data_IF_127890830775
#
_entry.id   IF_127890830775
#
_cell.length_a   1.000
_cell.length_b   1.000
_cell.length_c   1.000
_cell.angle_alpha   90.00
_cell.angle_beta   90.00
_cell.angle_gamma   90.00
#
_symmetry.space_group_name_H-M   'P 1'
#
loop_
_entity.id
_entity.type
_entity.pdbx_description
1 polymer ?
2 non-polymer ?
3 water ?
#
# COMPACT_ATOMS: atom_id res chain seq x y z
N UNK A 9 -16.98 10.75 -23.21
CA UNK A 9 -16.95 9.71 -22.13
C UNK A 9 -15.65 9.80 -21.29
N UNK A 10 -14.86 10.87 -21.49
CA UNK A 10 -13.52 11.02 -20.88
C UNK A 10 -12.44 10.16 -21.53
N UNK A 11 -12.67 9.73 -22.75
CA UNK A 11 -11.64 9.02 -23.49
C UNK A 11 -10.74 9.96 -24.30
N UNK A 12 -9.49 10.07 -23.86
CA UNK A 12 -8.43 10.72 -24.63
C UNK A 12 -8.27 10.06 -25.99
N UNK A 13 -8.05 10.88 -27.04
CA UNK A 13 -7.93 10.34 -28.39
C UNK A 13 -6.70 9.45 -28.50
N UNK A 14 -6.84 8.36 -29.25
CA UNK A 14 -5.78 7.35 -29.31
C UNK A 14 -4.49 7.89 -29.98
N UNK A 15 -3.33 7.87 -29.27
CA UNK A 15 -2.11 8.24 -30.00
C UNK A 15 -1.91 7.40 -31.28
N UNK A 16 -1.36 8.02 -32.33
CA UNK A 16 -1.21 7.37 -33.62
C UNK A 16 -0.39 6.09 -33.64
N UNK A 17 0.61 5.97 -32.76
CA UNK A 17 1.48 4.79 -32.64
C UNK A 17 0.88 3.56 -31.93
N UNK A 18 -0.29 3.71 -31.34
CA UNK A 18 -0.94 2.63 -30.59
C UNK A 18 -1.96 1.94 -31.50
N UNK A 19 -1.75 0.63 -31.77
CA UNK A 19 -2.70 -0.07 -32.64
C UNK A 19 -4.01 -0.33 -31.94
N UNK A 20 -5.10 -0.20 -32.68
CA UNK A 20 -6.45 -0.34 -32.12
C UNK A 20 -6.75 -1.69 -31.46
N UNK A 21 -6.17 -2.78 -31.97
CA UNK A 21 -6.41 -4.07 -31.35
C UNK A 21 -5.89 -4.19 -29.91
N UNK A 22 -5.05 -3.25 -29.48
CA UNK A 22 -4.52 -3.23 -28.12
C UNK A 22 -5.35 -2.40 -27.14
N UNK A 23 -6.43 -1.82 -27.64
CA UNK A 23 -7.22 -0.91 -26.84
C UNK A 23 -8.23 -1.64 -25.96
N UNK A 24 -8.16 -1.32 -24.68
CA UNK A 24 -9.10 -1.84 -23.68
C UNK A 24 -9.24 -0.74 -22.65
N UNK A 25 -10.40 -0.08 -22.63
CA UNK A 25 -10.58 1.14 -21.83
C UNK A 25 -10.91 0.82 -20.38
N UNK A 26 -9.89 0.36 -19.65
CA UNK A 26 -10.01 0.13 -18.23
C UNK A 26 -9.87 1.45 -17.50
N UNK A 27 -10.72 1.70 -16.51
CA UNK A 27 -10.60 2.89 -15.66
C UNK A 27 -10.16 2.51 -14.24
N UNK A 28 -8.91 2.80 -13.93
CA UNK A 28 -8.34 2.35 -12.66
C UNK A 28 -8.96 3.02 -11.41
N UNK A 29 -9.63 4.16 -11.59
CA UNK A 29 -10.32 4.84 -10.50
C UNK A 29 -11.77 4.46 -10.43
N UNK A 30 -12.28 3.82 -11.49
CA UNK A 30 -13.69 3.39 -11.50
C UNK A 30 -13.94 2.16 -12.35
N UNK A 31 -13.34 1.02 -11.94
CA UNK A 31 -13.51 -0.14 -12.82
C UNK A 31 -14.93 -0.72 -12.83
N UNK A 32 -15.34 -1.29 -13.97
CA UNK A 32 -16.71 -1.76 -14.21
C UNK A 32 -17.27 -2.69 -13.16
N UNK A 33 -16.44 -3.61 -12.70
CA UNK A 33 -16.99 -4.66 -11.85
C UNK A 33 -16.75 -4.45 -10.36
N UNK A 34 -16.53 -3.20 -9.95
CA UNK A 34 -16.22 -2.84 -8.57
C UNK A 34 -17.09 -3.54 -7.54
N UNK A 35 -18.42 -3.61 -7.79
CA UNK A 35 -19.32 -4.22 -6.82
C UNK A 35 -19.01 -5.71 -6.56
N UNK A 36 -18.45 -6.42 -7.54
CA UNK A 36 -17.92 -7.79 -7.30
C UNK A 36 -16.68 -7.88 -6.38
N UNK A 37 -16.07 -6.74 -6.02
CA UNK A 37 -14.84 -6.73 -5.25
C UNK A 37 -13.70 -6.17 -6.10
N UNK A 38 -12.84 -5.36 -5.50
CA UNK A 38 -11.88 -4.63 -6.33
C UNK A 38 -10.82 -5.51 -7.02
N UNK A 39 -10.30 -6.54 -6.34
CA UNK A 39 -9.38 -7.48 -6.99
C UNK A 39 -10.04 -8.17 -8.18
N UNK A 40 -11.28 -8.61 -7.98
CA UNK A 40 -12.07 -9.25 -9.06
C UNK A 40 -12.24 -8.30 -10.25
N UNK A 41 -12.45 -7.02 -9.93
CA UNK A 41 -12.65 -5.97 -10.95
C UNK A 41 -11.38 -5.78 -11.76
N UNK A 42 -10.23 -5.75 -11.09
CA UNK A 42 -9.01 -5.65 -11.87
C UNK A 42 -8.69 -6.94 -12.66
N UNK A 43 -9.09 -8.11 -12.13
CA UNK A 43 -8.83 -9.41 -12.79
C UNK A 43 -9.42 -9.56 -14.17
N UNK A 44 -10.43 -8.74 -14.47
CA UNK A 44 -10.96 -8.64 -15.84
C UNK A 44 -9.80 -8.42 -16.84
N UNK A 45 -8.77 -7.69 -16.43
CA UNK A 45 -7.65 -7.45 -17.34
C UNK A 45 -6.90 -8.74 -17.68
N UNK A 46 -7.26 -9.84 -16.99
CA UNK A 46 -6.59 -11.12 -17.19
C UNK A 46 -7.48 -12.17 -17.81
N UNK A 47 -8.66 -11.76 -18.28
CA UNK A 47 -9.44 -12.68 -19.10
C UNK A 47 -8.65 -12.98 -20.39
N UNK A 48 -8.89 -14.16 -20.96
CA UNK A 48 -8.04 -14.65 -22.07
C UNK A 48 -8.12 -13.85 -23.40
N UNK A 49 -9.20 -13.11 -23.60
CA UNK A 49 -9.32 -12.26 -24.79
C UNK A 49 -8.55 -10.93 -24.62
N UNK A 50 -7.83 -10.78 -23.50
CA UNK A 50 -7.20 -9.49 -23.16
C UNK A 50 -5.70 -9.66 -23.31
N UNK A 51 -5.07 -8.88 -24.21
CA UNK A 51 -3.63 -8.97 -24.43
C UNK A 51 -2.78 -8.67 -23.18
N UNK A 52 -1.54 -9.17 -23.16
CA UNK A 52 -0.61 -9.03 -22.04
C UNK A 52 -0.31 -7.55 -21.75
N UNK A 53 -0.39 -6.76 -22.80
CA UNK A 53 -0.08 -5.35 -22.72
C UNK A 53 -1.17 -4.60 -23.49
N UNK A 54 -1.91 -3.75 -22.81
CA UNK A 54 -3.02 -2.99 -23.42
C UNK A 54 -2.89 -1.46 -23.21
N UNK A 55 -3.62 -0.68 -23.99
CA UNK A 55 -3.71 0.79 -23.81
C UNK A 55 -5.13 1.13 -23.37
N UNK A 56 -5.29 1.91 -22.32
CA UNK A 56 -6.63 2.39 -22.04
C UNK A 56 -6.71 3.85 -22.44
N UNK A 57 -7.84 4.29 -22.98
CA UNK A 57 -8.01 5.72 -23.24
C UNK A 57 -8.50 6.50 -22.02
N UNK A 58 -8.81 5.81 -20.94
CA UNK A 58 -9.15 6.50 -19.68
C UNK A 58 -8.00 7.22 -19.09
N UNK A 59 -8.35 8.23 -18.31
CA UNK A 59 -7.39 8.91 -17.44
C UNK A 59 -6.19 9.48 -18.22
N UNK A 60 -6.45 10.05 -19.40
CA UNK A 60 -5.39 10.69 -20.18
C UNK A 60 -4.84 9.76 -21.26
N UNK A 61 -5.03 8.45 -21.08
CA UNK A 61 -4.54 7.46 -22.02
C UNK A 61 -3.21 6.92 -21.48
N UNK A 62 -3.09 5.59 -21.40
CA UNK A 62 -1.88 4.99 -20.84
C UNK A 62 -1.86 3.48 -21.04
N UNK A 63 -0.66 2.91 -21.06
CA UNK A 63 -0.50 1.45 -21.12
C UNK A 63 -0.82 0.80 -19.79
N UNK A 64 -1.26 -0.46 -19.85
CA UNK A 64 -1.33 -1.33 -18.70
C UNK A 64 -0.70 -2.68 -19.03
N UNK A 65 0.26 -3.12 -18.22
CA UNK A 65 0.75 -4.51 -18.28
C UNK A 65 -0.08 -5.35 -17.29
N UNK A 66 -0.62 -6.45 -17.81
CA UNK A 66 -1.72 -7.20 -17.17
C UNK A 66 -1.27 -8.55 -16.58
N UNK A 67 -0.04 -8.95 -16.92
CA UNK A 67 0.51 -10.26 -16.52
C UNK A 67 1.76 -10.07 -15.67
N UNK A 68 1.94 -10.95 -14.69
CA UNK A 68 3.09 -10.87 -13.77
C UNK A 68 4.47 -10.77 -14.39
N UNK A 69 4.70 -11.54 -15.45
CA UNK A 69 6.00 -11.52 -16.13
C UNK A 69 6.36 -10.12 -16.68
N UNK A 70 5.39 -9.47 -17.36
CA UNK A 70 5.59 -8.10 -17.89
C UNK A 70 5.73 -7.07 -16.79
N UNK A 71 4.91 -7.18 -15.76
CA UNK A 71 4.97 -6.26 -14.63
C UNK A 71 6.35 -6.27 -13.95
N UNK A 72 6.86 -7.46 -13.63
CA UNK A 72 8.21 -7.65 -13.09
C UNK A 72 9.25 -7.11 -14.05
N UNK A 73 9.24 -7.53 -15.31
CA UNK A 73 10.28 -7.06 -16.26
C UNK A 73 10.40 -5.54 -16.34
N UNK A 74 9.26 -4.84 -16.34
CA UNK A 74 9.32 -3.39 -16.45
C UNK A 74 9.77 -2.72 -15.15
N UNK A 75 9.40 -3.28 -14.00
CA UNK A 75 9.88 -2.77 -12.72
C UNK A 75 11.40 -2.95 -12.60
N UNK A 76 11.91 -4.01 -13.22
CA UNK A 76 13.36 -4.27 -13.25
C UNK A 76 14.06 -3.27 -14.14
N UNK A 77 13.42 -2.89 -15.25
CA UNK A 77 14.11 -2.11 -16.28
C UNK A 77 13.89 -0.62 -16.03
N UNK A 78 14.52 -0.08 -14.98
CA UNK A 78 14.36 1.31 -14.66
C UNK A 78 14.97 2.23 -15.71
N UNK A 79 15.87 1.70 -16.54
CA UNK A 79 16.47 2.50 -17.60
C UNK A 79 15.48 2.90 -18.72
N UNK A 80 14.52 2.03 -19.02
CA UNK A 80 13.39 2.38 -19.92
C UNK A 80 12.13 2.90 -19.20
N UNK A 81 11.86 2.35 -18.02
CA UNK A 81 10.61 2.60 -17.29
C UNK A 81 10.95 3.41 -16.03
N UNK A 82 10.83 4.73 -16.12
CA UNK A 82 11.33 5.63 -15.09
C UNK A 82 10.28 6.01 -14.07
N UNK A 83 10.75 6.26 -12.86
CA UNK A 83 9.89 6.67 -11.75
C UNK A 83 9.67 8.18 -11.64
N UNK A 84 10.32 8.96 -12.50
CA UNK A 84 10.12 10.42 -12.42
C UNK A 84 8.64 10.82 -12.43
N UNK A 85 7.83 10.10 -13.21
CA UNK A 85 6.38 10.27 -13.22
C UNK A 85 5.63 8.96 -12.87
N UNK A 86 5.51 8.62 -11.58
CA UNK A 86 4.95 7.28 -11.29
C UNK A 86 3.40 7.18 -11.22
N UNK A 87 2.71 8.33 -11.23
CA UNK A 87 1.25 8.31 -11.04
C UNK A 87 0.48 8.65 -12.30
N UNK A 88 -0.61 7.92 -12.52
CA UNK A 88 -1.58 8.23 -13.57
C UNK A 88 -2.83 8.89 -12.93
N UNK A 89 -3.31 10.01 -13.50
CA UNK A 89 -2.79 10.77 -14.66
C UNK A 89 -1.54 11.59 -14.37
N UNK A 90 -0.88 11.97 -15.45
CA UNK A 90 0.40 12.66 -15.41
C UNK A 90 0.36 13.90 -14.52
N UNK A 91 -0.74 14.65 -14.57
CA UNK A 91 -0.82 15.90 -13.81
C UNK A 91 -1.38 15.61 -12.42
N UNK A 92 -0.57 14.94 -11.59
CA UNK A 92 -0.95 14.45 -10.26
C UNK A 92 0.24 14.31 -9.31
N UNK A 95 2.79 16.88 -8.97
CA UNK A 95 3.04 17.72 -7.79
C UNK A 95 3.66 16.93 -6.62
N UNK A 96 4.14 15.73 -6.92
CA UNK A 96 4.52 14.73 -5.91
C UNK A 96 6.02 14.73 -5.72
N UNK A 97 6.51 15.32 -4.63
CA UNK A 97 7.95 15.42 -4.47
C UNK A 97 8.55 14.52 -3.36
N UNK A 98 7.84 13.45 -2.97
CA UNK A 98 8.37 12.53 -1.94
C UNK A 98 9.58 11.72 -2.43
N UNK A 99 10.51 11.46 -1.51
CA UNK A 99 11.72 10.68 -1.75
C UNK A 99 11.68 9.36 -0.97
N UNK A 100 12.13 8.24 -1.60
CA UNK A 100 12.75 8.15 -2.94
C UNK A 100 11.81 7.82 -4.10
N UNK A 101 10.51 7.89 -3.85
CA UNK A 101 9.52 7.41 -4.82
C UNK A 101 9.58 7.98 -6.24
N UNK A 102 10.02 9.22 -6.40
CA UNK A 102 10.04 9.79 -7.76
C UNK A 102 11.46 9.83 -8.35
N UNK A 103 12.37 9.13 -7.70
CA UNK A 103 13.78 9.06 -8.13
C UNK A 103 14.19 7.74 -8.74
N UNK A 104 14.96 7.80 -9.84
CA UNK A 104 15.62 6.61 -10.41
C UNK A 104 16.98 6.35 -9.78
N UNK A 105 17.51 5.11 -9.89
CA UNK A 105 18.95 4.96 -9.62
C UNK A 105 19.72 5.79 -10.65
N UNK A 106 20.92 6.30 -10.31
CA UNK A 106 21.78 6.05 -9.13
C UNK A 106 21.37 6.74 -7.81
N UNK A 107 20.93 7.99 -7.89
CA UNK A 107 20.61 8.80 -6.70
C UNK A 107 19.62 8.15 -5.74
N UNK A 108 18.53 7.58 -6.26
CA UNK A 108 17.57 6.83 -5.41
C UNK A 108 18.23 5.92 -4.39
N UNK A 109 19.28 5.19 -4.79
CA UNK A 109 19.96 4.25 -3.89
C UNK A 109 20.52 4.89 -2.60
N UNK A 110 20.99 6.14 -2.67
CA UNK A 110 21.48 6.84 -1.46
C UNK A 110 20.38 7.02 -0.41
N UNK A 111 19.25 7.54 -0.85
CA UNK A 111 18.17 7.94 0.05
C UNK A 111 17.50 6.69 0.63
N UNK A 112 17.61 5.62 -0.15
CA UNK A 112 17.08 4.32 0.20
C UNK A 112 17.80 3.62 1.34
N UNK A 113 19.14 3.66 1.28
CA UNK A 113 19.97 3.11 2.32
C UNK A 113 19.72 3.86 3.63
N UNK A 114 19.51 5.18 3.54
CA UNK A 114 19.22 5.97 4.74
C UNK A 114 17.85 5.55 5.29
N UNK A 115 16.83 5.50 4.43
CA UNK A 115 15.46 5.14 4.86
C UNK A 115 15.44 3.73 5.43
N UNK A 116 16.31 2.87 4.93
CA UNK A 116 16.44 1.54 5.50
C UNK A 116 16.95 1.45 6.94
N UNK A 117 17.75 2.42 7.38
CA UNK A 117 18.23 2.42 8.79
C UNK A 117 17.10 2.71 9.77
N UNK A 118 15.98 3.25 9.28
CA UNK A 118 14.85 3.61 10.16
C UNK A 118 13.69 2.58 10.09
N UNK A 119 13.57 1.84 8.99
CA UNK A 119 12.49 0.84 8.87
C UNK A 119 12.97 -0.57 8.53
N UNK A 120 14.27 -0.75 8.40
CA UNK A 120 14.86 -2.05 8.13
C UNK A 120 14.56 -3.16 9.12
N UNK A 121 14.73 -4.40 8.67
CA UNK A 121 14.46 -5.58 9.53
C UNK A 121 14.92 -5.48 11.02
N UNK A 122 16.15 -4.98 11.28
CA UNK A 122 16.52 -4.98 12.71
C UNK A 122 15.80 -3.93 13.56
N UNK A 123 15.38 -2.82 12.96
CA UNK A 123 14.47 -1.89 13.64
C UNK A 123 13.13 -2.60 13.91
N UNK A 124 12.64 -3.34 12.91
CA UNK A 124 11.39 -4.06 13.06
C UNK A 124 11.42 -5.10 14.21
N UNK A 125 12.52 -5.83 14.31
CA UNK A 125 12.74 -6.76 15.43
C UNK A 125 12.76 -6.04 16.79
N UNK A 126 13.41 -4.89 16.84
CA UNK A 126 13.39 -4.04 18.02
C UNK A 126 11.96 -3.65 18.44
N UNK A 127 11.05 -3.46 17.48
CA UNK A 127 9.77 -2.84 17.74
C UNK A 127 8.64 -3.83 17.99
N UNK A 128 8.92 -5.10 17.84
CA UNK A 128 7.87 -6.06 17.67
C UNK A 128 6.85 -6.06 18.77
N UNK A 129 7.31 -6.00 20.02
CA UNK A 129 6.37 -6.02 21.14
C UNK A 129 5.76 -4.65 21.45
N UNK A 130 6.38 -3.57 20.99
CA UNK A 130 5.75 -2.25 21.07
C UNK A 130 4.57 -2.31 20.12
N UNK A 131 4.79 -2.99 19.00
CA UNK A 131 3.75 -3.19 18.00
C UNK A 131 2.62 -4.04 18.57
N UNK A 132 2.98 -5.13 19.24
CA UNK A 132 1.98 -5.96 19.92
C UNK A 132 1.22 -5.21 21.01
N UNK A 133 1.92 -4.43 21.83
CA UNK A 133 1.27 -3.69 22.92
C UNK A 133 0.23 -2.69 22.37
N UNK A 134 0.58 -2.00 21.29
CA UNK A 134 -0.38 -1.11 20.62
C UNK A 134 -1.61 -1.86 20.10
N UNK A 135 -1.38 -2.99 19.42
CA UNK A 135 -2.50 -3.79 18.89
C UNK A 135 -3.45 -4.26 20.02
N UNK A 136 -2.86 -4.74 21.11
CA UNK A 136 -3.62 -5.29 22.25
C UNK A 136 -4.46 -4.18 22.90
N UNK A 137 -3.88 -2.99 23.05
CA UNK A 137 -4.65 -1.96 23.73
C UNK A 137 -5.80 -1.45 22.86
N UNK A 138 -5.58 -1.41 21.53
CA UNK A 138 -6.65 -1.09 20.58
C UNK A 138 -7.74 -2.12 20.59
N UNK A 139 -7.38 -3.38 20.52
CA UNK A 139 -8.35 -4.46 20.46
C UNK A 139 -9.13 -4.60 21.78
N UNK A 140 -8.42 -4.47 22.90
CA UNK A 140 -9.05 -4.59 24.22
C UNK A 140 -10.13 -3.55 24.44
N UNK A 141 -9.91 -2.34 23.91
CA UNK A 141 -10.88 -1.29 24.09
C UNK A 141 -12.12 -1.50 23.25
N UNK A 142 -12.01 -2.28 22.17
CA UNK A 142 -13.18 -2.56 21.34
C UNK A 142 -13.93 -3.81 21.83
N UNK A 143 -13.17 -4.75 22.38
CA UNK A 143 -13.65 -6.11 22.68
C UNK A 143 -14.99 -6.14 23.43
N UNK A 144 -15.14 -5.35 24.52
CA UNK A 144 -16.43 -5.45 25.21
C UNK A 144 -17.62 -4.79 24.49
N UNK A 145 -17.37 -4.02 23.44
CA UNK A 145 -18.46 -3.38 22.70
C UNK A 145 -19.26 -4.32 21.82
N UNK A 146 -18.64 -5.43 21.42
CA UNK A 146 -19.31 -6.37 20.52
C UNK A 146 -19.52 -5.83 19.12
N UNK A 147 -18.79 -4.77 18.77
CA UNK A 147 -18.90 -4.14 17.44
C UNK A 147 -17.83 -3.07 17.27
N UNK A 148 -17.51 -2.76 16.00
CA UNK A 148 -16.65 -1.62 15.61
C UNK A 148 -16.78 -1.32 14.09
N UNK A 149 -16.36 -0.15 13.65
CA UNK A 149 -15.95 0.03 12.21
C UNK A 149 -14.47 -0.28 12.20
N UNK A 150 -14.14 -1.45 11.68
CA UNK A 150 -12.78 -1.92 11.75
C UNK A 150 -11.80 -0.91 11.10
N UNK A 151 -12.19 -0.32 9.97
CA UNK A 151 -11.30 0.55 9.19
C UNK A 151 -10.99 1.76 10.02
N UNK A 152 -12.04 2.30 10.63
CA UNK A 152 -12.02 3.50 11.41
C UNK A 152 -11.44 3.31 12.85
N UNK A 153 -11.77 2.19 13.50
CA UNK A 153 -11.48 1.92 14.93
C UNK A 153 -10.17 1.16 15.21
N UNK A 154 -9.67 0.45 14.20
CA UNK A 154 -8.39 -0.26 14.33
C UNK A 154 -7.42 -0.03 13.18
N UNK A 155 -7.91 -0.21 11.96
CA UNK A 155 -7.00 -0.15 10.80
C UNK A 155 -6.29 1.22 10.67
N UNK A 156 -6.99 2.33 10.95
CA UNK A 156 -6.37 3.68 10.86
C UNK A 156 -5.50 4.01 12.09
N UNK A 157 -6.08 3.95 13.31
CA UNK A 157 -5.26 4.33 14.46
C UNK A 157 -3.96 3.54 14.59
N UNK A 158 -3.93 2.31 14.08
CA UNK A 158 -2.79 1.41 14.32
C UNK A 158 -1.47 1.86 13.61
N UNK A 159 -1.46 1.97 12.26
CA UNK A 159 -0.24 2.45 11.59
C UNK A 159 0.25 3.87 11.99
N UNK A 160 -0.68 4.79 12.22
CA UNK A 160 -0.26 6.15 12.61
C UNK A 160 0.39 6.16 14.01
N UNK A 161 -0.10 5.31 14.91
CA UNK A 161 0.52 5.16 16.23
C UNK A 161 1.89 4.49 16.12
N UNK A 162 2.03 3.56 15.17
CA UNK A 162 3.34 2.95 14.93
C UNK A 162 4.35 4.02 14.45
N UNK A 163 3.89 4.92 13.59
CA UNK A 163 4.73 6.01 13.08
C UNK A 163 5.21 6.96 14.19
N UNK A 164 4.28 7.36 15.07
CA UNK A 164 4.64 8.13 16.25
C UNK A 164 5.70 7.43 17.11
N UNK A 165 5.61 6.11 17.20
CA UNK A 165 6.59 5.36 17.97
C UNK A 165 7.96 5.46 17.28
N UNK A 166 8.02 5.09 16.00
CA UNK A 166 9.24 5.12 15.20
C UNK A 166 9.87 6.50 15.17
N UNK A 167 9.03 7.51 14.95
CA UNK A 167 9.51 8.87 14.76
C UNK A 167 9.72 9.62 16.10
N UNK A 168 9.40 8.99 17.23
CA UNK A 168 9.46 9.65 18.55
C UNK A 168 8.61 10.90 18.66
N UNK A 169 7.34 10.81 18.26
CA UNK A 169 6.40 11.91 18.25
C UNK A 169 5.28 11.74 19.29
N UNK A 170 4.84 12.86 19.90
CA UNK A 170 3.86 12.78 21.00
C UNK A 170 2.42 12.43 20.56
N UNK A 171 1.83 11.53 21.31
CA UNK A 171 0.42 11.17 21.24
C UNK A 171 -0.54 12.33 20.84
N UNK A 172 -0.37 13.50 21.47
CA UNK A 172 -1.26 14.65 21.21
C UNK A 172 -1.25 15.13 19.78
N UNK A 173 -0.17 14.86 19.03
CA UNK A 173 -0.12 15.26 17.59
C UNK A 173 -0.89 14.38 16.61
N UNK A 174 -1.47 13.29 17.10
CA UNK A 174 -2.04 12.29 16.19
C UNK A 174 -3.27 12.81 15.40
N UNK A 175 -4.23 13.45 16.09
CA UNK A 175 -5.39 13.91 15.30
C UNK A 175 -5.01 14.90 14.18
N UNK A 176 -4.10 15.83 14.45
CA UNK A 176 -3.74 16.78 13.43
C UNK A 176 -2.91 16.10 12.31
N UNK A 177 -2.05 15.15 12.68
CA UNK A 177 -1.20 14.47 11.67
C UNK A 177 -2.04 13.60 10.76
N UNK A 178 -2.97 12.85 11.37
CA UNK A 178 -3.97 12.06 10.64
C UNK A 178 -4.91 12.88 9.75
N UNK A 179 -5.36 14.06 10.23
CA UNK A 179 -6.10 14.96 9.32
C UNK A 179 -5.26 15.29 8.04
N UNK A 180 -4.02 15.70 8.25
CA UNK A 180 -3.15 16.11 7.14
C UNK A 180 -2.95 14.97 6.11
N UNK A 181 -2.65 13.78 6.61
CA UNK A 181 -2.47 12.61 5.73
C UNK A 181 -3.79 12.18 5.08
N UNK A 182 -4.88 12.28 5.83
CA UNK A 182 -6.21 12.07 5.25
C UNK A 182 -6.52 13.00 4.06
N UNK A 183 -5.99 14.22 4.07
CA UNK A 183 -6.33 15.17 2.99
C UNK A 183 -5.57 14.83 1.71
N UNK A 184 -4.42 14.20 1.87
CA UNK A 184 -3.61 13.82 0.74
C UNK A 184 -4.28 12.75 -0.08
N UNK A 185 -4.97 11.82 0.60
CA UNK A 185 -5.54 10.68 -0.08
C UNK A 185 -7.08 10.63 -0.13
N UNK A 186 -7.76 11.38 0.74
CA UNK A 186 -9.21 11.59 0.59
C UNK A 186 -9.66 12.98 1.06
N UNK A 187 -9.40 14.01 0.22
CA UNK A 187 -9.58 15.41 0.67
C UNK A 187 -11.05 15.77 0.94
N UNK A 188 -11.31 16.45 2.04
CA UNK A 188 -12.68 16.86 2.33
C UNK A 188 -12.93 18.24 1.74
N UNK A 189 -11.88 18.81 1.16
CA UNK A 189 -11.94 20.13 0.53
C UNK A 189 -11.32 21.28 1.31
N UNK A 190 -10.97 21.06 2.58
CA UNK A 190 -10.43 22.14 3.44
C UNK A 190 -9.12 22.65 2.88
N UNK A 191 -8.35 21.74 2.28
CA UNK A 191 -6.98 21.95 1.87
C UNK A 191 -6.72 21.27 0.53
N UNK A 192 -5.89 21.89 -0.30
CA UNK A 192 -5.34 21.20 -1.48
C UNK A 192 -4.24 20.19 -1.08
N UNK A 193 -3.87 19.32 -2.02
CA UNK A 193 -2.80 18.37 -1.80
C UNK A 193 -1.52 19.12 -1.41
N UNK A 194 -1.22 20.21 -2.14
CA UNK A 194 -0.02 21.00 -1.87
C UNK A 194 -0.06 21.64 -0.48
N UNK A 195 -1.24 22.08 -0.07
CA UNK A 195 -1.45 22.72 1.24
C UNK A 195 -1.25 21.72 2.38
N UNK A 196 -1.76 20.50 2.19
CA UNK A 196 -1.60 19.42 3.17
C UNK A 196 -0.10 19.10 3.29
N UNK A 197 0.54 18.97 2.12
CA UNK A 197 1.98 18.73 2.02
C UNK A 197 2.84 19.75 2.78
N UNK A 198 2.61 21.04 2.47
CA UNK A 198 3.27 22.14 3.17
C UNK A 198 2.96 22.20 4.67
N UNK A 199 1.68 22.00 5.01
CA UNK A 199 1.29 21.82 6.42
C UNK A 199 2.10 20.68 7.04
N UNK A 200 2.12 19.53 6.36
CA UNK A 200 2.94 18.41 6.83
C UNK A 200 4.41 18.87 7.00
N UNK A 201 4.88 19.70 6.06
CA UNK A 201 6.27 20.16 6.11
C UNK A 201 6.53 21.18 7.20
N UNK A 202 5.55 22.06 7.41
CA UNK A 202 5.52 22.99 8.56
C UNK A 202 5.80 22.24 9.83
N UNK A 203 5.08 21.12 9.98
CA UNK A 203 5.13 20.28 11.16
C UNK A 203 6.53 19.70 11.37
N UNK A 204 7.05 19.07 10.32
CA UNK A 204 8.27 18.27 10.40
C UNK A 204 9.57 19.08 10.38
N UNK A 205 9.56 20.22 9.70
CA UNK A 205 10.76 21.08 9.64
C UNK A 205 11.40 21.40 11.01
N UNK A 206 10.60 21.88 12.01
CA UNK A 206 11.23 22.27 13.28
C UNK A 206 11.80 21.07 14.03
N UNK A 207 11.13 19.93 13.89
CA UNK A 207 11.50 18.70 14.56
C UNK A 207 12.82 18.15 13.98
N UNK A 208 12.95 18.23 12.66
CA UNK A 208 14.18 17.90 11.92
C UNK A 208 15.36 18.85 12.30
N UNK A 209 15.12 20.16 12.20
CA UNK A 209 16.14 21.15 12.70
C UNK A 209 16.67 20.89 14.11
N UNK A 210 15.73 20.57 15.01
CA UNK A 210 16.09 20.38 16.41
C UNK A 210 16.86 19.06 16.69
N UNK A 211 16.49 17.99 15.98
CA UNK A 211 17.12 16.67 16.14
C UNK A 211 18.40 16.51 15.33
N UNK A 212 18.61 17.42 14.37
CA UNK A 212 19.94 17.67 13.79
C UNK A 212 20.89 18.11 14.92
N UNK A 213 20.36 18.93 15.83
CA UNK A 213 21.11 19.55 16.95
C UNK A 213 21.20 18.67 18.20
N UNK A 214 20.08 18.03 18.56
CA UNK A 214 20.05 17.15 19.72
C UNK A 214 19.36 15.87 19.30
N UNK A 215 20.12 14.93 18.73
CA UNK A 215 19.59 13.69 18.15
C UNK A 215 19.04 12.69 19.18
N UNK A 216 17.95 12.02 18.80
CA UNK A 216 17.48 10.82 19.48
C UNK A 216 17.94 9.56 18.77
N UNK A 217 17.33 8.41 19.09
CA UNK A 217 17.56 7.17 18.35
C UNK A 217 16.34 6.84 17.46
N UNK A 218 15.51 7.86 17.22
CA UNK A 218 14.25 7.77 16.46
C UNK A 218 14.49 8.10 15.00
N UNK A 219 13.50 7.76 14.17
CA UNK A 219 13.56 7.90 12.71
C UNK A 219 13.82 9.31 12.16
N UNK A 220 13.23 10.34 12.76
CA UNK A 220 13.51 11.70 12.31
C UNK A 220 14.97 12.06 12.62
N UNK A 221 15.44 11.73 13.82
CA UNK A 221 16.87 11.91 14.21
C UNK A 221 17.82 11.22 13.22
N UNK A 222 17.45 10.02 12.77
CA UNK A 222 18.30 9.28 11.87
C UNK A 222 18.32 9.92 10.48
N UNK A 223 17.17 10.36 9.98
CA UNK A 223 17.09 10.92 8.63
C UNK A 223 17.74 12.30 8.58
N UNK A 224 17.50 13.09 9.64
CA UNK A 224 18.05 14.44 9.73
C UNK A 224 19.58 14.44 9.75
N UNK A 225 20.17 13.45 10.40
CA UNK A 225 21.63 13.38 10.55
C UNK A 225 22.30 12.48 9.51
N UNK A 226 21.66 12.31 8.36
CA UNK A 226 22.16 11.42 7.30
C UNK A 226 23.03 12.06 6.23
N UNK A 227 23.75 11.19 5.52
CA UNK A 227 24.71 11.54 4.47
C UNK A 227 24.19 11.18 3.08
N UNK A 228 24.15 12.13 2.16
CA UNK A 228 23.77 11.80 0.78
C UNK A 228 24.90 12.16 -0.18
N UNK A 229 25.27 11.23 -1.08
CA UNK A 229 26.37 11.47 -2.03
C UNK A 229 27.56 12.25 -1.45
N UNK A 230 27.99 11.86 -0.26
CA UNK A 230 29.16 12.48 0.35
C UNK A 230 28.93 13.71 1.20
N UNK A 231 27.76 14.32 1.09
CA UNK A 231 27.43 15.49 1.91
C UNK A 231 26.25 15.22 2.89
N UNK A 232 26.01 16.13 3.88
CA UNK A 232 24.85 15.90 4.75
C UNK A 232 23.55 16.12 3.97
N UNK A 233 22.47 15.47 4.43
CA UNK A 233 21.16 15.68 3.82
C UNK A 233 20.68 17.12 4.04
N UNK A 234 20.07 17.72 3.04
CA UNK A 234 19.43 19.02 3.26
C UNK A 234 18.11 18.84 4.00
N UNK A 235 17.76 19.84 4.80
CA UNK A 235 16.47 19.88 5.48
C UNK A 235 15.33 19.55 4.51
N UNK A 236 15.37 20.14 3.32
CA UNK A 236 14.42 19.86 2.25
C UNK A 236 14.36 18.38 1.89
N UNK A 237 15.51 17.71 1.75
CA UNK A 237 15.51 16.30 1.35
C UNK A 237 14.95 15.44 2.49
N UNK A 238 15.33 15.84 3.70
CA UNK A 238 14.89 15.21 4.92
C UNK A 238 13.38 15.30 5.08
N UNK A 239 12.78 16.47 4.82
CA UNK A 239 11.34 16.61 5.01
C UNK A 239 10.57 15.76 4.02
N UNK A 240 11.13 15.65 2.81
CA UNK A 240 10.51 14.95 1.69
C UNK A 240 10.61 13.41 1.87
N UNK A 241 11.68 12.94 2.52
CA UNK A 241 11.83 11.55 2.97
C UNK A 241 10.91 11.17 4.12
N UNK A 242 10.96 11.99 5.17
CA UNK A 242 10.17 11.83 6.39
C UNK A 242 8.69 11.80 6.00
N UNK A 243 8.35 12.62 5.03
CA UNK A 243 7.02 12.64 4.40
C UNK A 243 6.59 11.27 3.88
N UNK A 244 7.45 10.66 3.06
CA UNK A 244 7.15 9.36 2.53
C UNK A 244 7.11 8.32 3.66
N UNK A 245 8.01 8.41 4.63
CA UNK A 245 7.99 7.47 5.75
C UNK A 245 6.62 7.49 6.49
N UNK A 246 5.96 8.65 6.52
CA UNK A 246 4.64 8.75 7.16
C UNK A 246 3.53 8.17 6.24
N UNK A 247 3.36 8.76 5.07
CA UNK A 247 2.21 8.41 4.22
C UNK A 247 2.34 7.01 3.60
N UNK A 248 3.58 6.55 3.39
CA UNK A 248 3.82 5.24 2.76
C UNK A 248 3.27 4.08 3.59
N UNK A 249 3.31 4.19 4.92
CA UNK A 249 2.74 3.16 5.76
C UNK A 249 1.32 3.29 6.30
N UNK A 250 0.55 4.29 5.83
CA UNK A 250 -0.84 4.47 6.26
C UNK A 250 -1.85 3.81 5.37
N UNK A 251 -2.15 4.42 4.22
CA UNK A 251 -3.25 3.94 3.38
C UNK A 251 -3.12 2.46 2.98
N UNK A 252 -1.90 2.05 2.62
CA UNK A 252 -1.62 0.65 2.29
C UNK A 252 -1.97 -0.31 3.44
N UNK A 253 -1.48 -0.02 4.66
CA UNK A 253 -1.68 -0.89 5.81
C UNK A 253 -3.19 -0.84 6.20
N UNK A 254 -3.76 0.37 6.32
CA UNK A 254 -5.16 0.54 6.69
C UNK A 254 -6.06 -0.31 5.80
N UNK A 255 -5.86 -0.22 4.49
CA UNK A 255 -6.72 -0.88 3.52
C UNK A 255 -6.41 -2.37 3.35
N UNK A 256 -5.13 -2.73 3.38
CA UNK A 256 -4.79 -4.15 3.43
C UNK A 256 -5.38 -4.92 4.65
N UNK A 257 -5.17 -4.36 5.85
CA UNK A 257 -5.74 -4.92 7.07
C UNK A 257 -7.26 -5.07 6.92
N UNK A 258 -7.90 -4.11 6.28
CA UNK A 258 -9.34 -4.17 6.04
C UNK A 258 -9.78 -5.29 5.11
N UNK A 259 -9.12 -5.46 3.95
CA UNK A 259 -9.45 -6.58 3.06
C UNK A 259 -9.30 -7.94 3.77
N UNK A 260 -8.22 -8.02 4.57
CA UNK A 260 -7.88 -9.26 5.28
C UNK A 260 -8.93 -9.55 6.38
N UNK A 261 -9.27 -8.53 7.14
CA UNK A 261 -10.36 -8.70 8.12
C UNK A 261 -11.73 -8.95 7.50
N UNK A 262 -11.99 -8.42 6.31
CA UNK A 262 -13.27 -8.64 5.63
C UNK A 262 -13.39 -10.08 5.21
N UNK A 263 -12.32 -10.58 4.59
CA UNK A 263 -12.26 -12.00 4.23
C UNK A 263 -12.37 -12.89 5.48
N UNK A 264 -11.58 -12.64 6.54
CA UNK A 264 -11.69 -13.50 7.72
C UNK A 264 -13.11 -13.51 8.35
N UNK A 265 -13.84 -12.40 8.23
CA UNK A 265 -15.15 -12.26 8.84
C UNK A 265 -16.16 -13.02 7.97
N UNK A 266 -15.84 -13.16 6.69
CA UNK A 266 -16.70 -13.90 5.79
C UNK A 266 -16.37 -15.37 5.69
N UNK A 267 -15.23 -15.81 6.24
CA UNK A 267 -14.80 -17.22 6.12
C UNK A 267 -14.46 -17.84 7.48
N UNK A 268 -15.49 -18.31 8.19
CA UNK A 268 -15.29 -18.88 9.53
C UNK A 268 -14.26 -20.01 9.54
N UNK A 269 -14.21 -20.78 8.44
CA UNK A 269 -13.29 -21.87 8.29
C UNK A 269 -11.83 -21.43 8.23
N UNK A 270 -11.57 -20.35 7.51
CA UNK A 270 -10.23 -19.74 7.54
C UNK A 270 -9.93 -19.17 8.92
N UNK A 271 -10.91 -18.55 9.57
CA UNK A 271 -10.66 -18.12 10.96
C UNK A 271 -10.24 -19.32 11.82
N UNK A 272 -11.05 -20.38 11.78
CA UNK A 272 -10.83 -21.63 12.54
C UNK A 272 -9.45 -22.20 12.29
N UNK A 273 -9.03 -22.22 11.02
CA UNK A 273 -7.72 -22.77 10.70
C UNK A 273 -6.56 -22.07 11.46
N UNK A 274 -6.62 -20.72 11.54
CA UNK A 274 -5.60 -19.93 12.25
C UNK A 274 -5.70 -19.95 13.80
N UNK A 275 -6.91 -20.04 14.30
CA UNK A 275 -7.15 -20.30 15.71
C UNK A 275 -6.51 -21.66 16.10
N UNK A 276 -6.73 -22.68 15.27
CA UNK A 276 -6.23 -24.01 15.60
C UNK A 276 -4.74 -24.20 15.32
N UNK A 277 -4.23 -23.43 14.36
CA UNK A 277 -2.83 -23.53 13.97
C UNK A 277 -2.27 -22.12 13.87
N UNK A 278 -1.97 -21.49 15.01
CA UNK A 278 -1.46 -20.12 14.88
C UNK A 278 -0.04 -20.07 14.31
N UNK A 279 0.68 -21.20 14.28
CA UNK A 279 1.99 -21.23 13.64
C UNK A 279 1.89 -20.95 12.12
N UNK A 280 0.70 -21.15 11.55
CA UNK A 280 0.48 -20.84 10.14
C UNK A 280 0.24 -19.36 9.89
N UNK A 281 0.16 -18.53 10.93
CA UNK A 281 -0.20 -17.12 10.70
C UNK A 281 0.81 -16.34 9.83
N UNK A 282 2.15 -16.58 9.99
CA UNK A 282 3.05 -15.92 8.99
C UNK A 282 2.83 -16.35 7.54
N UNK A 283 2.51 -17.63 7.31
CA UNK A 283 2.23 -18.07 5.93
C UNK A 283 0.90 -17.47 5.45
N UNK A 284 -0.09 -17.40 6.34
CA UNK A 284 -1.41 -16.87 5.97
C UNK A 284 -1.28 -15.40 5.61
N UNK A 285 -0.42 -14.71 6.34
CA UNK A 285 -0.10 -13.32 6.03
C UNK A 285 0.38 -13.14 4.61
N UNK A 286 1.32 -14.01 4.18
CA UNK A 286 1.84 -13.97 2.81
C UNK A 286 0.75 -14.21 1.77
N UNK A 287 -0.14 -15.15 2.06
CA UNK A 287 -1.15 -15.54 1.12
C UNK A 287 -2.26 -14.47 1.07
N UNK A 288 -2.53 -13.81 2.19
CA UNK A 288 -3.45 -12.65 2.16
C UNK A 288 -2.91 -11.48 1.33
N UNK A 289 -1.61 -11.24 1.47
CA UNK A 289 -0.90 -10.23 0.68
C UNK A 289 -0.92 -10.48 -0.84
N UNK A 290 -0.87 -11.75 -1.23
CA UNK A 290 -1.11 -12.12 -2.63
C UNK A 290 -2.58 -11.89 -3.10
N UNK A 291 -3.53 -12.51 -2.38
CA UNK A 291 -4.95 -12.41 -2.71
C UNK A 291 -5.56 -11.01 -2.68
N UNK A 292 -5.17 -10.24 -1.67
CA UNK A 292 -5.72 -8.88 -1.45
C UNK A 292 -4.71 -7.77 -1.67
N UNK A 293 -3.84 -8.00 -2.64
CA UNK A 293 -2.80 -7.04 -3.04
C UNK A 293 -3.59 -5.83 -3.55
N UNK A 294 -3.00 -4.63 -3.52
CA UNK A 294 -3.86 -3.47 -3.67
C UNK A 294 -3.22 -2.19 -4.23
N UNK A 295 -1.93 -2.23 -4.54
CA UNK A 295 -1.23 -1.09 -5.15
C UNK A 295 -1.12 -1.23 -6.67
N UNK A 296 -1.26 -0.08 -7.34
CA UNK A 296 -1.05 0.01 -8.76
C UNK A 296 -0.45 1.37 -9.11
N UNK A 297 0.87 1.41 -9.13
CA UNK A 297 1.43 2.59 -9.72
C UNK A 297 2.13 2.29 -11.02
N UNK A 298 2.91 3.23 -11.48
CA UNK A 298 3.30 3.18 -12.88
C UNK A 298 4.66 3.77 -13.09
N UNK A 299 5.05 3.79 -14.36
CA UNK A 299 6.31 4.37 -14.76
C UNK A 299 6.09 5.22 -16.01
N UNK A 300 7.13 5.95 -16.41
CA UNK A 300 7.12 6.72 -17.67
C UNK A 300 8.29 6.30 -18.61
N UNK A 301 7.98 6.15 -19.88
CA UNK A 301 8.99 5.74 -20.85
C UNK A 301 10.06 6.80 -21.05
N UNK A 302 11.31 6.42 -20.80
CA UNK A 302 12.45 7.31 -21.03
C UNK A 302 12.76 7.53 -22.53
N UNK A 303 12.42 6.56 -23.39
CA UNK A 303 12.72 6.67 -24.81
C UNK A 303 11.76 5.78 -25.54
N UNK A 304 11.79 5.85 -26.87
CA UNK A 304 11.09 4.87 -27.69
C UNK A 304 11.65 3.50 -27.39
N UNK A 305 10.78 2.51 -27.27
CA UNK A 305 11.21 1.20 -26.82
C UNK A 305 10.24 0.12 -27.25
N UNK A 306 10.78 -0.92 -27.86
CA UNK A 306 9.90 -2.00 -28.22
C UNK A 306 9.91 -3.05 -27.09
N UNK A 307 8.72 -3.36 -26.57
CA UNK A 307 8.64 -4.18 -25.37
C UNK A 307 7.61 -5.23 -25.68
N UNK A 308 8.07 -6.46 -25.85
CA UNK A 308 7.19 -7.60 -26.12
C UNK A 308 6.34 -7.47 -27.40
N UNK A 309 6.97 -6.98 -28.46
CA UNK A 309 6.27 -6.81 -29.71
C UNK A 309 5.40 -5.56 -29.78
N UNK A 310 5.44 -4.72 -28.75
CA UNK A 310 4.62 -3.50 -28.73
C UNK A 310 5.50 -2.27 -28.77
N UNK A 311 5.24 -1.39 -29.73
CA UNK A 311 5.99 -0.13 -29.79
C UNK A 311 5.51 0.89 -28.76
N UNK A 312 6.39 1.18 -27.83
CA UNK A 312 6.18 2.18 -26.79
C UNK A 312 6.94 3.45 -27.20
N UNK A 313 6.32 4.62 -26.95
CA UNK A 313 6.91 5.90 -27.25
C UNK A 313 7.51 6.61 -26.01
N UNK A 314 8.65 7.27 -26.19
CA UNK A 314 9.15 8.19 -25.16
C UNK A 314 7.98 9.07 -24.62
N UNK A 315 7.88 9.17 -23.30
CA UNK A 315 6.84 9.94 -22.64
C UNK A 315 5.50 9.23 -22.39
N UNK A 316 5.29 8.05 -22.98
CA UNK A 316 4.13 7.20 -22.64
C UNK A 316 4.20 6.86 -21.13
N UNK A 317 3.06 6.92 -20.44
CA UNK A 317 2.91 6.33 -19.13
C UNK A 317 2.44 4.89 -19.24
N UNK A 318 2.91 4.04 -18.35
CA UNK A 318 2.49 2.66 -18.33
C UNK A 318 2.15 2.29 -16.87
N UNK A 319 0.94 1.81 -16.66
CA UNK A 319 0.51 1.39 -15.32
C UNK A 319 1.03 -0.05 -15.12
N UNK A 320 1.75 -0.31 -14.03
CA UNK A 320 2.31 -1.67 -13.78
C UNK A 320 1.74 -2.19 -12.47
N UNK A 321 0.53 -2.74 -12.51
CA UNK A 321 -0.23 -2.96 -11.26
C UNK A 321 0.40 -4.04 -10.38
N UNK A 322 0.99 -3.63 -9.26
CA UNK A 322 1.59 -4.58 -8.35
C UNK A 322 0.52 -5.62 -7.96
N UNK A 323 -0.74 -5.15 -7.85
CA UNK A 323 -1.89 -6.00 -7.54
C UNK A 323 -2.03 -7.23 -8.43
N UNK A 324 -1.73 -7.09 -9.73
CA UNK A 324 -2.05 -8.12 -10.68
C UNK A 324 -1.12 -9.32 -10.75
N UNK A 325 0.15 -9.18 -10.32
CA UNK A 325 1.12 -10.29 -10.50
C UNK A 325 0.70 -11.60 -9.76
N UNK A 326 0.32 -11.46 -8.50
CA UNK A 326 -0.16 -12.62 -7.66
C UNK A 326 -1.52 -13.18 -8.06
N UNK A 327 -2.27 -12.41 -8.85
CA UNK A 327 -3.63 -12.85 -9.25
C UNK A 327 -3.58 -13.55 -10.60
N UNK A 328 -2.42 -13.46 -11.23
CA UNK A 328 -2.23 -13.96 -12.57
C UNK A 328 -2.16 -15.51 -12.46
N UNK A 329 -3.06 -16.17 -13.16
CA UNK A 329 -3.18 -17.61 -13.05
C UNK A 329 -1.93 -18.32 -13.61
N UNK A 330 -1.14 -17.61 -14.42
CA UNK A 330 0.17 -18.12 -14.84
C UNK A 330 1.19 -18.11 -13.70
N UNK A 331 0.91 -17.40 -12.61
CA UNK A 331 1.83 -17.31 -11.46
C UNK A 331 1.37 -18.13 -10.26
N UNK A 332 0.06 -18.19 -10.06
CA UNK A 332 -0.50 -18.96 -8.95
C UNK A 332 -1.75 -19.65 -9.44
N UNK A 333 -1.84 -20.96 -9.24
CA UNK A 333 -3.07 -21.68 -9.60
C UNK A 333 -4.27 -21.26 -8.77
N UNK A 334 -5.46 -21.33 -9.39
CA UNK A 334 -6.72 -20.91 -8.76
C UNK A 334 -6.56 -19.60 -7.95
N UNK A 335 -6.16 -18.50 -8.62
CA UNK A 335 -5.61 -17.32 -7.90
C UNK A 335 -6.59 -16.62 -6.97
N UNK A 336 -7.88 -16.78 -7.22
CA UNK A 336 -8.88 -16.16 -6.35
C UNK A 336 -9.14 -16.99 -5.08
N UNK A 337 -8.72 -18.25 -5.09
CA UNK A 337 -8.84 -19.20 -3.96
C UNK A 337 -7.77 -18.87 -2.91
N UNK A 338 -8.22 -18.70 -1.67
CA UNK A 338 -7.33 -18.44 -0.56
C UNK A 338 -6.92 -19.77 0.11
N UNK A 339 -5.63 -20.03 0.15
CA UNK A 339 -5.11 -21.29 0.64
C UNK A 339 -3.83 -21.02 1.40
N UNK A 340 -3.94 -21.07 2.73
CA UNK A 340 -2.82 -20.69 3.59
C UNK A 340 -1.62 -21.65 3.48
N UNK A 341 -1.81 -22.80 2.82
CA UNK A 341 -0.75 -23.79 2.69
C UNK A 341 -0.06 -23.81 1.32
N UNK A 342 -0.40 -22.86 0.42
CA UNK A 342 0.33 -22.70 -0.83
C UNK A 342 1.82 -22.88 -0.62
N UNK A 343 2.37 -23.84 -1.36
CA UNK A 343 3.79 -24.16 -1.33
C UNK A 343 4.63 -22.99 -1.86
N UNK A 344 4.15 -22.33 -2.91
CA UNK A 344 4.85 -21.17 -3.49
C UNK A 344 3.88 -19.99 -3.65
N UNK A 345 3.96 -19.02 -2.76
CA UNK A 345 3.06 -17.87 -2.85
C UNK A 345 3.87 -16.84 -3.69
N UNK A 346 3.45 -16.62 -4.92
CA UNK A 346 4.18 -15.66 -5.74
C UNK A 346 3.38 -14.34 -5.89
N UNK A 347 4.02 -13.19 -5.66
CA UNK A 347 3.32 -11.88 -5.77
C UNK A 347 4.33 -10.76 -5.89
N UNK A 348 3.85 -9.58 -6.33
CA UNK A 348 4.65 -8.37 -6.24
C UNK A 348 3.90 -7.30 -5.43
N UNK A 349 3.35 -7.70 -4.30
CA UNK A 349 2.43 -6.83 -3.52
C UNK A 349 3.16 -5.63 -2.96
N UNK A 350 4.41 -5.85 -2.58
CA UNK A 350 5.33 -4.81 -2.13
C UNK A 350 6.19 -4.19 -3.24
N UNK A 351 5.78 -4.41 -4.47
CA UNK A 351 6.57 -4.03 -5.64
C UNK A 351 7.64 -5.03 -6.04
N UNK A 352 8.61 -4.55 -6.81
CA UNK A 352 9.65 -5.41 -7.39
C UNK A 352 10.67 -4.40 -7.91
N UNK A 353 11.96 -4.73 -7.86
CA UNK A 353 12.95 -3.84 -8.49
C UNK A 353 13.50 -2.88 -7.46
N UNK A 354 14.07 -1.77 -7.94
CA UNK A 354 14.83 -0.92 -7.06
C UNK A 354 14.00 -0.13 -6.04
N UNK A 355 12.70 0.06 -6.30
CA UNK A 355 11.81 0.70 -5.31
C UNK A 355 11.03 -0.26 -4.40
N UNK A 356 11.34 -1.55 -4.44
CA UNK A 356 10.71 -2.54 -3.55
C UNK A 356 10.44 -1.99 -2.14
N UNK A 357 9.19 -2.13 -1.65
CA UNK A 357 8.73 -1.45 -0.42
C UNK A 357 9.79 -1.52 0.66
N UNK A 358 10.21 -0.38 1.17
CA UNK A 358 11.16 -0.41 2.30
C UNK A 358 10.50 -0.81 3.63
N UNK A 359 9.20 -0.56 3.73
CA UNK A 359 8.42 -0.96 4.92
C UNK A 359 7.92 -2.38 4.93
N UNK A 360 8.36 -3.22 3.99
CA UNK A 360 7.75 -4.55 3.81
C UNK A 360 7.84 -5.41 5.06
N UNK A 361 8.95 -5.25 5.78
CA UNK A 361 9.18 -6.01 7.02
C UNK A 361 8.27 -5.47 8.15
N UNK A 362 8.17 -4.14 8.23
CA UNK A 362 7.26 -3.51 9.20
C UNK A 362 5.79 -3.90 8.89
N UNK A 363 5.41 -3.87 7.60
CA UNK A 363 4.04 -4.28 7.20
C UNK A 363 3.68 -5.73 7.59
N UNK A 364 4.56 -6.68 7.31
CA UNK A 364 4.32 -8.10 7.68
C UNK A 364 4.18 -8.30 9.18
N UNK A 365 5.03 -7.68 9.97
CA UNK A 365 4.87 -7.71 11.40
C UNK A 365 3.54 -7.06 11.82
N UNK A 366 3.21 -5.91 11.24
CA UNK A 366 1.90 -5.27 11.58
C UNK A 366 0.72 -6.22 11.32
N UNK A 367 0.76 -6.93 10.19
CA UNK A 367 -0.30 -7.83 9.76
C UNK A 367 -0.33 -9.08 10.66
N UNK A 368 0.83 -9.70 10.85
CA UNK A 368 0.96 -10.88 11.71
C UNK A 368 0.48 -10.67 13.16
N UNK A 369 0.99 -9.60 13.78
CA UNK A 369 0.59 -9.21 15.12
C UNK A 369 -0.93 -8.91 15.19
N UNK A 370 -1.44 -8.22 14.17
CA UNK A 370 -2.87 -7.93 14.10
C UNK A 370 -3.64 -9.24 14.12
N UNK A 371 -3.34 -10.11 13.17
CA UNK A 371 -4.02 -11.42 13.14
C UNK A 371 -3.90 -12.24 14.42
N UNK A 372 -2.68 -12.38 14.96
CA UNK A 372 -2.48 -13.16 16.18
C UNK A 372 -3.31 -12.58 17.33
N UNK A 373 -3.20 -11.27 17.52
CA UNK A 373 -3.85 -10.61 18.66
C UNK A 373 -5.38 -10.58 18.57
N UNK A 374 -5.91 -10.26 17.39
CA UNK A 374 -7.36 -10.25 17.20
C UNK A 374 -7.99 -11.63 17.37
N UNK A 375 -7.42 -12.63 16.69
CA UNK A 375 -7.96 -13.98 16.71
C UNK A 375 -7.93 -14.64 18.09
N UNK A 376 -6.97 -14.26 18.93
CA UNK A 376 -6.98 -14.76 20.31
C UNK A 376 -7.92 -14.02 21.27
N UNK A 377 -8.15 -12.72 21.03
CA UNK A 377 -9.07 -11.96 21.87
C UNK A 377 -10.50 -11.99 21.38
N UNK A 378 -10.68 -12.10 20.07
CA UNK A 378 -11.99 -12.01 19.42
C UNK A 378 -11.97 -13.03 18.26
N UNK A 379 -11.98 -14.34 18.59
CA UNK A 379 -11.87 -15.42 17.59
C UNK A 379 -13.01 -15.52 16.58
N UNK A 380 -14.17 -15.10 17.01
CA UNK A 380 -15.39 -15.31 16.28
C UNK A 380 -16.01 -13.93 16.06
N UNK A 381 -16.11 -13.51 14.82
CA UNK A 381 -16.63 -12.19 14.46
C UNK A 381 -17.22 -12.34 13.09
N UNK A 382 -18.14 -11.43 12.75
CA UNK A 382 -18.82 -11.45 11.49
C UNK A 382 -19.01 -10.03 10.98
N UNK A 383 -19.36 -9.92 9.72
CA UNK A 383 -19.82 -8.68 9.13
C UNK A 383 -21.15 -8.33 9.84
N UNK A 384 -21.39 -7.03 10.07
CA UNK A 384 -22.61 -6.58 10.72
C UNK A 384 -23.79 -6.99 9.85
N UNK A 385 -24.83 -7.65 10.46
CA UNK A 385 -26.03 -8.06 9.70
C UNK A 385 -26.52 -6.95 8.76
N UNK A 386 -26.80 -7.28 7.51
CA UNK A 386 -27.32 -6.33 6.54
C UNK A 386 -26.27 -5.58 5.72
N UNK A 387 -25.09 -5.37 6.32
CA UNK A 387 -24.02 -4.56 5.75
C UNK A 387 -23.52 -5.13 4.45
N UNK A 388 -23.41 -4.28 3.44
CA UNK A 388 -22.74 -4.67 2.20
C UNK A 388 -21.39 -3.94 2.16
N UNK A 389 -20.31 -4.68 2.04
CA UNK A 389 -19.00 -4.06 2.03
C UNK A 389 -18.71 -3.52 0.63
N UNK A 390 -18.25 -2.26 0.58
CA UNK A 390 -17.96 -1.54 -0.66
C UNK A 390 -16.46 -1.30 -0.81
N UNK A 391 -15.91 -1.66 -1.96
CA UNK A 391 -14.52 -1.35 -2.24
C UNK A 391 -14.34 -0.06 -3.04
N UNK A 392 -13.10 0.40 -3.12
CA UNK A 392 -12.76 1.56 -3.94
C UNK A 392 -11.46 1.23 -4.60
N UNK A 393 -11.19 1.95 -5.68
CA UNK A 393 -10.14 1.59 -6.59
C UNK A 393 -9.30 2.80 -6.92
N UNK A 394 -7.98 2.65 -6.87
CA UNK A 394 -7.11 3.71 -7.34
C UNK A 394 -5.68 3.23 -7.34
N UNK A 395 -4.77 4.14 -6.96
CA UNK A 395 -3.34 3.81 -6.83
C UNK A 395 -3.18 2.84 -5.68
N UNK A 396 -3.88 3.13 -4.58
CA UNK A 396 -4.02 2.22 -3.45
C UNK A 396 -5.53 1.89 -3.38
N UNK A 397 -5.94 0.68 -3.77
CA UNK A 397 -7.35 0.30 -3.68
C UNK A 397 -7.69 -0.03 -2.23
N UNK A 398 -8.99 -0.08 -1.87
CA UNK A 398 -9.30 -0.33 -0.48
C UNK A 398 -10.77 -0.57 -0.19
N UNK A 399 -11.11 -0.39 1.09
CA UNK A 399 -12.39 -0.77 1.64
C UNK A 399 -12.98 0.48 2.24
N UNK A 400 -14.21 0.80 1.89
CA UNK A 400 -14.83 2.07 2.35
C UNK A 400 -15.08 2.07 3.85
N UNK A 401 -15.65 1.00 4.36
CA UNK A 401 -15.87 0.83 5.78
C UNK A 401 -16.09 -0.64 6.03
N UNK A 402 -15.82 -1.08 7.25
CA UNK A 402 -15.96 -2.50 7.62
C UNK A 402 -16.65 -2.69 8.98
N UNK A 403 -17.99 -2.66 8.98
CA UNK A 403 -18.69 -2.80 10.26
C UNK A 403 -18.64 -4.28 10.68
N UNK A 404 -17.97 -4.51 11.82
CA UNK A 404 -17.83 -5.85 12.42
C UNK A 404 -18.63 -5.97 13.71
N UNK A 405 -19.04 -7.21 14.03
CA UNK A 405 -19.80 -7.51 15.24
C UNK A 405 -19.40 -8.88 15.79
N UNK A 406 -19.53 -9.01 17.10
CA UNK A 406 -19.17 -10.29 17.78
C UNK A 406 -19.96 -10.32 19.08
N UNK A 407 -19.97 -11.49 19.72
CA UNK A 407 -20.55 -11.65 21.05
C UNK A 407 -19.45 -11.52 22.09
N UNK A 408 -19.52 -10.45 22.91
CA UNK A 408 -18.49 -10.21 23.92
C UNK A 408 -18.23 -11.41 24.86
N UNK A 409 -19.26 -12.22 25.14
CA UNK A 409 -19.08 -13.43 25.94
C UNK A 409 -18.17 -14.48 25.27
N UNK A 410 -18.08 -14.47 23.93
CA UNK A 410 -17.19 -15.42 23.21
C UNK A 410 -15.73 -14.94 23.08
N UNK A 411 -15.33 -13.96 23.92
CA UNK A 411 -14.06 -13.27 23.75
C UNK A 411 -13.18 -13.36 25.01
N UNK A 412 -11.88 -13.21 24.83
CA UNK A 412 -10.91 -13.45 25.90
C UNK A 412 -10.20 -12.16 26.35
N UNK A 413 -10.31 -11.83 27.64
CA UNK A 413 -9.44 -10.81 28.23
C UNK A 413 -8.01 -11.37 28.27
N UNK A 414 -7.07 -10.70 27.60
CA UNK A 414 -5.64 -11.10 27.61
C UNK A 414 -4.80 -9.83 27.81
X LIG B 1 7.35 1.54 -1.57
X LIG B 1 3.48 -1.36 -1.09
X LIG B 1 3.77 -0.66 3.66
X LIG B 1 7.37 2.54 3.19
X LIG B 1 6.30 0.69 -1.82
X LIG B 1 5.99 0.18 -3.14
X LIG B 1 4.92 -0.62 -3.03
X LIG B 1 4.54 -0.64 -1.62
X LIG B 1 4.22 -1.39 -4.17
X LIG B 1 6.77 0.50 -4.45
X LIG B 1 6.05 1.56 -5.30
X LIG B 1 6.78 1.78 -6.63
X LIG B 1 6.53 2.84 -7.25
X LIG B 1 7.59 0.93 -7.11
X LIG B 1 3.23 -1.43 0.25
X LIG B 1 2.23 -2.25 0.87
X LIG B 1 2.29 -2.07 2.19
X LIG B 1 3.37 -1.11 2.44
X LIG B 1 1.27 -3.12 0.03
X LIG B 1 1.40 -2.68 3.30
X LIG B 1 0.45 -3.63 3.07
X LIG B 1 4.76 0.25 3.94
X LIG B 1 5.10 0.70 5.27
X LIG B 1 6.07 1.60 5.17
X LIG B 1 6.39 1.74 3.74
X LIG B 1 4.43 0.17 6.57
X LIG B 1 6.77 2.29 6.34
X LIG B 1 6.55 3.59 6.57
X LIG B 1 7.74 2.56 1.87
X LIG B 1 8.77 3.40 1.30
X LIG B 1 8.77 3.10 -0.19
X LIG B 1 7.71 2.12 -0.39
X LIG B 1 9.68 4.42 2.02
X LIG B 1 9.74 3.77 -1.20
X LIG B 1 10.81 2.77 -1.65
X LIG B 1 11.69 3.46 -2.69
X LIG B 1 12.89 3.18 -2.72
X LIG B 1 11.21 4.30 -3.48
X LIG B 1 5.41 0.14 -0.91
X LIG B 1 3.92 -0.76 1.24
X LIG B 1 5.57 0.90 3.02
X LIG B 1 7.15 1.82 0.83
X LIG B 1 5.54 0.47 1.07
#
# INVERSE_FOLDING_TARGET
TTETIQSNANLAPLPPHVPEHLVFDFDMYNPSNLSAGVQEAWAVLQESNVPDLVWTRCNGGHWIATRGQLIREAYEDYRHFSSECPFIPREAGEAYDFIPTSMDPPEQRQFRALANQVVGMPVVDKLENRIQELACSLIESLRPQGQCNFTEDYAEPFPIRIFMLLAGLPEEDIPHLKYLTDQMTRPDGSMTFAEAKEALYDYLIPIIEQRRQKPGTDAISIVANGQVNGRPITSDEAKRMCGLLLVGGLDTVVNFLSFSMEFLAKSPEHRQELIERPERIPAACEELLRRFSLVADGRILTSDYEFHGVQLKKGDQILLPQMLSGLDERENAAPMHVDFSRQKVSHTTFGHGSHLCLGQHLARREIIVTLKEWLTRIPDFSIAPGAQIQHKSGIVSGVQALPLVWDPATTKAV
HEM CHA CHB CHC CHD C1A C2A C3A C4A CMA CAA CBA CGA O1A O2A C1B C2B C3B C4B CMB CAB CBB C1C C2C C3C C4C CMC CAC CBC C1D C2D C3D C4D CMD CAD CBD CGD O1D O2D NA NB NC ND FE
#
